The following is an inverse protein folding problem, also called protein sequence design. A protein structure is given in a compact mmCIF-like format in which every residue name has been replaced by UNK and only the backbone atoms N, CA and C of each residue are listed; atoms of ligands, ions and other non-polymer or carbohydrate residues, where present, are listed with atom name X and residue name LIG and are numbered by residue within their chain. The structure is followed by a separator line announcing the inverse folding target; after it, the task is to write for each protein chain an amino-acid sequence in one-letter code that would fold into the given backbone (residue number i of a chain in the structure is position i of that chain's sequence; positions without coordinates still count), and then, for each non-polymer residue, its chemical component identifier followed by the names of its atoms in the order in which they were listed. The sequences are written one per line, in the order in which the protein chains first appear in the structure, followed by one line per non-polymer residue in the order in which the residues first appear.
data_IF_879767559479
#
_entry.id   IF_879767559479
#
_cell.length_a   1.000
_cell.length_b   1.000
_cell.length_c   1.000
_cell.angle_alpha   90.00
_cell.angle_beta   90.00
_cell.angle_gamma   90.00
#
_symmetry.space_group_name_H-M   'P 1'
#
loop_
_entity.id
_entity.type
_entity.pdbx_description
1 polymer ?
#
# COMPACT_ATOMS: atom_id res chain seq x y z
N UNK A 1 -12.97 -49.95 25.59
CA UNK A 1 -12.02 -50.51 25.26
C UNK A 1 -11.53 -50.55 24.02
N UNK A 2 -10.30 -50.03 23.35
CA UNK A 2 -9.94 -50.12 22.17
C UNK A 2 -9.60 -50.96 21.20
N UNK A 3 -10.11 -51.98 19.97
CA UNK A 3 -9.24 -52.24 19.17
C UNK A 3 -8.97 -51.51 17.95
N UNK A 4 -8.13 -52.03 17.93
CA UNK A 4 -6.19 -51.29 16.81
C UNK A 4 -6.63 -52.04 15.67
N UNK A 5 -6.97 -51.32 14.56
CA UNK A 5 -6.08 -51.48 13.08
C UNK A 5 -5.92 -52.81 12.01
N UNK A 6 -5.89 -52.62 10.64
CA UNK A 6 -4.50 -51.80 10.30
C UNK A 6 -4.98 -51.28 8.67
N UNK A 7 -4.69 -50.16 8.42
CA UNK A 7 -4.31 -49.50 7.03
C UNK A 7 -3.39 -50.39 6.12
N UNK A 8 -3.71 -50.22 4.87
CA UNK A 8 -3.04 -50.23 3.98
C UNK A 8 -2.70 -49.61 2.78
N UNK A 9 -1.21 -49.65 2.68
CA UNK A 9 -0.44 -48.37 1.70
C UNK A 9 0.56 -49.59 1.37
N UNK A 10 1.28 -49.46 -0.26
CA UNK A 10 0.65 -48.37 -1.40
C UNK A 10 1.28 -49.22 -2.80
N UNK A 11 0.88 -48.53 -3.73
CA UNK A 11 1.16 -48.97 -5.05
C UNK A 11 1.76 -47.44 -5.98
N UNK A 12 3.19 -47.88 -5.94
CA UNK A 12 3.73 -46.72 -6.50
C UNK A 12 3.82 -47.13 -8.37
N UNK A 13 4.02 -46.34 -9.25
CA UNK A 13 4.78 -46.24 -10.82
C UNK A 13 4.77 -45.04 -11.07
N UNK A 14 5.32 -45.01 -12.12
CA UNK A 14 5.32 -43.44 -12.22
C UNK A 14 5.72 -43.52 -13.57
N UNK A 15 5.51 -42.31 -14.51
CA UNK A 15 5.70 -41.90 -15.63
C UNK A 15 6.14 -40.53 -15.76
N UNK A 16 7.54 -40.23 -15.79
CA UNK A 16 8.88 -39.66 -16.10
C UNK A 16 8.56 -39.70 -17.90
N UNK A 17 8.10 -38.17 -18.51
CA UNK A 17 7.98 -37.60 -19.53
C UNK A 17 7.51 -36.54 -19.79
N UNK A 18 7.71 -35.00 -20.28
CA UNK A 18 9.24 -35.13 -21.01
C UNK A 18 9.38 -33.53 -20.78
N UNK A 19 10.91 -33.38 -20.59
CA UNK A 19 11.50 -31.70 -20.77
C UNK A 19 11.24 -31.20 -22.25
N UNK A 20 10.42 -30.09 -22.60
CA UNK A 20 10.08 -29.06 -23.58
C UNK A 20 10.64 -27.92 -23.14
N UNK A 21 11.74 -27.50 -23.19
CA UNK A 21 12.51 -25.87 -23.64
C UNK A 21 11.76 -24.72 -23.87
N UNK A 22 11.64 -23.86 -23.75
CA UNK A 22 11.61 -22.30 -24.57
C UNK A 22 10.11 -21.62 -24.72
N UNK A 23 9.47 -21.13 -23.86
CA UNK A 23 9.20 -19.83 -24.43
C UNK A 23 9.47 -18.56 -23.01
N UNK A 24 10.54 -18.75 -22.83
CA UNK A 24 10.71 -16.93 -22.49
C UNK A 24 10.49 -16.17 -23.02
N UNK A 25 9.41 -15.58 -23.20
CA UNK A 25 8.76 -14.41 -24.05
C UNK A 25 7.09 -14.40 -23.75
N UNK A 26 6.90 -13.67 -22.28
CA UNK A 26 5.56 -12.73 -22.13
C UNK A 26 6.35 -12.16 -21.20
N UNK A 27 6.48 -11.16 -21.66
CA UNK A 27 6.87 -9.51 -20.77
C UNK A 27 5.26 -9.22 -20.10
N UNK A 28 4.93 -8.98 -19.48
CA UNK A 28 4.20 -8.40 -18.62
C UNK A 28 4.31 -7.88 -17.37
N UNK A 29 4.67 -6.59 -17.32
CA UNK A 29 4.47 -5.75 -15.72
C UNK A 29 4.72 -5.95 -14.95
N UNK A 30 5.84 -6.00 -13.87
CA UNK A 30 6.68 -5.20 -13.81
C UNK A 30 5.48 -3.83 -13.75
N UNK A 31 4.73 -4.13 -12.45
CA UNK A 31 4.28 -3.18 -11.87
C UNK A 31 5.40 -2.81 -10.63
N UNK A 32 6.52 -2.62 -11.19
CA UNK A 32 6.90 -1.43 -9.91
C UNK A 32 5.75 -0.96 -8.39
N UNK A 33 5.32 -2.14 -7.78
CA UNK A 33 5.20 -1.14 -6.76
C UNK A 33 6.06 -0.41 -6.54
N UNK A 34 6.00 0.75 -7.04
CA UNK A 34 6.97 2.34 -6.95
C UNK A 34 6.20 2.25 -5.36
N UNK A 35 6.61 2.09 -4.12
CA UNK A 35 6.32 2.71 -3.29
C UNK A 35 5.97 3.63 -3.53
N UNK A 36 4.45 4.23 -3.39
CA UNK A 36 4.50 5.53 -3.54
C UNK A 36 4.72 6.07 -2.58
N UNK A 37 5.52 6.93 -3.09
CA UNK A 37 6.33 8.35 -2.04
C UNK A 37 5.11 8.48 -0.93
N UNK A 38 5.87 7.91 0.42
CA UNK A 38 4.59 7.67 1.23
C UNK A 38 4.39 9.24 1.85
N UNK A 39 2.78 8.97 1.47
CA UNK A 39 2.45 10.50 1.67
C UNK A 39 2.87 11.52 2.57
N UNK A 40 3.80 11.05 3.85
CA UNK A 40 3.92 11.69 4.55
C UNK A 40 5.55 11.86 4.42
N UNK A 41 6.63 11.85 3.97
CA UNK A 41 7.52 11.39 2.93
C UNK A 41 7.55 12.57 1.85
N UNK A 42 6.31 12.66 1.06
CA UNK A 42 5.62 13.67 0.11
C UNK A 42 5.93 14.61 0.92
N UNK A 43 5.30 14.68 2.10
CA UNK A 43 5.16 15.95 3.06
C UNK A 43 6.26 17.09 3.67
N UNK A 44 7.20 15.63 4.10
CA UNK A 44 8.14 16.28 4.65
C UNK A 44 9.29 16.72 3.87
N UNK A 45 9.56 15.93 2.48
CA UNK A 45 10.34 16.74 1.63
C UNK A 45 10.45 17.70 1.12
N UNK A 46 9.43 18.60 1.10
CA UNK A 46 8.68 20.10 0.55
C UNK A 46 9.72 21.01 0.74
N UNK A 47 10.38 21.59 2.00
CA UNK A 47 10.93 22.27 2.54
C UNK A 47 12.11 22.63 1.54
N UNK A 48 12.74 21.37 0.76
CA UNK A 48 13.70 21.94 -0.08
C UNK A 48 13.26 21.91 -1.28
N UNK A 49 12.35 22.10 -1.85
CA UNK A 49 11.59 22.28 -3.52
C UNK A 49 11.04 23.06 -3.55
N UNK A 50 10.46 23.99 -2.62
CA UNK A 50 9.58 25.96 -2.98
C UNK A 50 7.86 25.13 -2.28
N UNK A 51 7.80 24.20 -2.41
CA UNK A 51 6.61 23.58 -1.59
C UNK A 51 6.43 24.10 0.19
N UNK A 52 5.08 24.55 0.10
CA UNK A 52 4.42 25.14 1.41
C UNK A 52 4.83 23.72 2.27
N UNK A 53 5.27 23.67 3.05
CA UNK A 53 5.50 22.42 4.09
C UNK A 53 4.35 22.24 4.63
N UNK A 54 3.56 20.99 4.46
CA UNK A 54 2.17 20.88 5.78
C UNK A 54 2.97 20.64 6.56
N UNK A 55 2.49 21.60 8.07
CA UNK A 55 2.26 21.62 9.07
C UNK A 55 1.67 20.46 9.76
N UNK A 56 1.57 19.26 9.63
CA UNK A 56 0.53 18.38 10.30
C UNK A 56 1.09 17.81 11.81
N UNK A 57 -0.21 17.80 12.35
CA UNK A 57 0.16 17.34 13.95
C UNK A 57 0.04 16.03 14.08
N UNK A 58 0.21 15.42 15.27
CA UNK A 58 0.50 13.50 15.34
C UNK A 58 -0.42 12.78 14.97
N UNK A 59 -1.50 13.20 15.04
CA UNK A 59 -3.06 12.64 14.62
C UNK A 59 -2.86 12.92 13.07
N UNK A 60 -3.17 13.98 12.24
CA UNK A 60 -2.32 13.72 11.09
C UNK A 60 -1.64 13.07 10.51
N UNK A 61 -0.35 12.95 10.44
CA UNK A 61 0.44 11.90 10.45
C UNK A 61 0.28 10.67 10.42
N UNK A 62 -0.54 10.09 11.50
CA UNK A 62 -1.01 8.59 11.83
C UNK A 62 -1.87 8.35 10.71
N UNK A 63 -2.85 9.41 10.77
CA UNK A 63 -4.06 9.07 9.41
C UNK A 63 -2.92 8.81 7.93
N UNK A 64 -2.61 10.16 7.61
CA UNK A 64 -1.40 9.70 6.32
C UNK A 64 -1.15 8.24 6.50
N UNK A 65 -0.18 8.08 7.65
CA UNK A 65 0.24 6.27 7.09
C UNK A 65 -0.96 5.02 7.50
N UNK A 66 -1.92 5.59 8.04
CA UNK A 66 -3.07 4.75 7.57
C UNK A 66 -3.48 4.67 6.27
N UNK A 67 -3.68 5.64 5.60
CA UNK A 67 -4.15 6.01 4.09
C UNK A 67 -2.93 5.04 3.58
N UNK A 68 -1.50 5.25 3.80
CA UNK A 68 -0.35 4.67 2.71
C UNK A 68 -1.10 3.44 2.77
N UNK A 69 -1.71 2.80 3.77
CA UNK A 69 -2.04 1.39 3.65
C UNK A 69 -2.98 0.50 3.04
N UNK A 70 -3.66 1.39 2.07
CA UNK A 70 -4.96 1.77 1.51
C UNK A 70 -6.24 2.12 2.22
N UNK A 71 -7.24 1.43 1.69
CA UNK A 71 -8.55 2.03 2.39
C UNK A 71 -8.96 1.65 3.47
N UNK A 72 -8.64 0.25 3.39
CA UNK A 72 -9.02 -0.76 4.66
C UNK A 72 -8.07 -0.26 5.66
N UNK A 73 -6.89 0.56 5.69
CA UNK A 73 -5.63 0.69 6.20
C UNK A 73 -6.48 1.97 7.56
N UNK A 74 -6.97 3.02 6.86
CA UNK A 74 -8.08 3.90 6.72
C UNK A 74 -8.84 3.85 7.82
N UNK A 75 -9.78 2.88 7.26
CA UNK A 75 -10.97 2.47 7.70
C UNK A 75 -10.82 1.92 9.55
N UNK A 76 -9.86 0.95 8.92
CA UNK A 76 -9.33 0.30 10.98
C UNK A 76 -8.84 1.47 11.24
N UNK A 77 -8.36 2.42 10.75
CA UNK A 77 -7.70 3.72 11.68
C UNK A 77 -8.33 4.32 12.27
N UNK A 78 -9.75 4.44 11.55
CA UNK A 78 -10.84 5.64 12.16
C UNK A 78 -11.47 4.54 12.86
N UNK A 79 -12.12 3.78 12.83
CA UNK A 79 -12.91 2.59 13.56
C UNK A 79 -12.13 2.72 14.53
N UNK A 80 -10.74 2.98 15.13
CA UNK A 80 -10.23 2.35 16.60
C UNK A 80 -9.78 3.38 17.31
N UNK A 81 -9.85 4.94 16.65
CA UNK A 81 -9.89 5.75 17.18
C UNK A 81 -10.77 6.74 17.66
N UNK A 82 -12.09 7.02 16.26
CA UNK A 82 -13.04 7.82 16.46
C UNK A 82 -14.00 8.23 17.82
N UNK A 83 -13.78 7.16 18.47
CA UNK A 83 -14.15 7.41 20.07
C UNK A 83 -13.71 9.08 20.99
N UNK A 84 -12.36 8.99 20.98
CA UNK A 84 -11.27 10.06 21.07
C UNK A 84 -11.07 11.10 20.60
N UNK A 85 -11.11 10.64 19.61
CA UNK A 85 -10.72 11.80 18.19
C UNK A 85 -12.35 12.40 17.34
N UNK A 86 -13.15 11.49 17.51
CA UNK A 86 -14.19 12.18 16.67
C UNK A 86 -14.11 12.09 15.40
N UNK A 87 -13.45 11.17 14.96
CA UNK A 87 -13.10 11.05 13.17
C UNK A 87 -14.31 10.77 12.97
N UNK A 88 -14.66 11.17 11.39
CA UNK A 88 -15.44 10.85 10.50
C UNK A 88 -14.59 9.83 9.60
N UNK A 89 -15.37 8.67 8.39
CA UNK A 89 -14.59 8.70 7.71
C UNK A 89 -14.59 9.07 6.62
N UNK A 90 -16.07 9.50 6.06
CA UNK A 90 -16.22 10.31 4.76
C UNK A 90 -14.96 11.44 4.53
N UNK A 91 -15.66 12.21 6.12
CA UNK A 91 -14.75 13.37 6.29
C UNK A 91 -13.03 13.39 6.28
N UNK A 92 -12.26 12.27 7.03
CA UNK A 92 -11.18 12.30 6.77
C UNK A 92 -10.53 11.54 5.86
N UNK A 93 -11.23 10.84 4.56
CA UNK A 93 -10.99 10.11 3.26
C UNK A 93 -10.57 11.52 2.59
N UNK A 94 -12.07 12.33 2.50
CA UNK A 94 -11.70 13.72 1.74
C UNK A 94 -10.93 14.69 2.23
N UNK A 95 -10.21 14.73 3.32
CA UNK A 95 -9.28 15.47 3.59
C UNK A 95 -7.65 14.63 2.88
N UNK A 96 -7.58 13.41 3.06
CA UNK A 96 -6.26 12.91 2.73
C UNK A 96 -6.51 12.62 1.14
N UNK A 97 -7.68 12.78 0.59
CA UNK A 97 -7.76 13.22 -1.09
C UNK A 97 -6.91 14.21 -0.93
N UNK A 98 -7.31 15.87 -0.46
CA UNK A 98 -7.12 17.09 -0.69
C UNK A 98 -5.39 16.99 -0.05
N UNK A 99 -5.21 16.48 0.58
CA UNK A 99 -3.64 16.70 0.82
C UNK A 99 -2.92 15.68 -0.49
N UNK A 100 -3.39 14.45 -1.05
CA UNK A 100 -2.76 13.84 -2.19
C UNK A 100 -2.90 15.49 -3.13
N UNK A 101 -3.76 15.89 -3.93
CA UNK A 101 -4.26 16.98 -4.50
C UNK A 101 -2.52 17.70 -4.42
N UNK A 102 -3.07 18.76 -3.21
CA UNK A 102 -1.85 20.18 -3.04
C UNK A 102 -0.52 18.79 -3.05
N UNK A 103 -0.22 18.09 -2.69
CA UNK A 103 0.91 17.40 -2.98
C UNK A 103 1.40 16.86 -4.29
N UNK A 104 0.53 16.52 -5.70
CA UNK A 104 0.49 16.59 -6.72
C UNK A 104 0.40 18.03 -7.54
N UNK A 105 0.00 19.29 -7.23
CA UNK A 105 -0.17 20.11 -7.79
C UNK A 105 1.21 20.65 -7.79
N UNK A 106 1.88 20.56 -6.65
CA UNK A 106 3.33 21.51 -6.18
C UNK A 106 4.01 20.67 -6.44
N UNK A 107 4.15 19.16 -6.78
CA UNK A 107 5.22 18.33 -7.58
C UNK A 107 5.18 18.80 -9.15
N UNK A 108 3.92 18.70 -9.80
CA UNK A 108 3.92 19.12 -10.99
C UNK A 108 4.43 20.78 -10.95
N UNK A 109 4.27 21.37 -10.49
CA UNK A 109 4.47 22.72 -11.03
C UNK A 109 6.68 22.92 -10.18
N UNK A 110 6.66 22.56 -9.54
CA UNK A 110 8.43 22.37 -9.41
C UNK A 110 9.24 21.88 -10.87
N UNK A 111 8.39 20.81 -11.38
CA UNK A 111 9.10 19.69 -12.41
C UNK A 111 8.93 20.84 -13.72
N UNK A 112 7.87 21.54 -13.33
CA UNK A 112 7.51 22.35 -14.74
C UNK A 112 8.82 23.76 -14.60
N UNK A 113 9.33 23.82 -13.60
CA UNK A 113 10.44 25.17 -13.19
C UNK A 113 11.32 24.17 -13.13
N UNK A 114 11.81 23.06 -13.36
CA UNK A 114 13.17 22.53 -13.32
C UNK A 114 13.80 22.90 -14.61
N UNK A 115 14.89 23.31 -14.98
CA UNK A 115 15.45 23.82 -16.32
C UNK A 115 15.73 22.28 -17.09
#
# INVERSE_FOLDING_TARGET
MPNRRPLPRPALAPLAIGLLLATAGAAARAEAVEASPTLLAATADRSASGCPALRLNHLQRRVLVAADRGEDGLRRYVQRTRMIHQLDLAETDRWVQQVRARNADCRVAITALAP
#
